data_IF_184348091719
#
_entry.id   IF_184348091719
#
_cell.length_a   1.000
_cell.length_b   1.000
_cell.length_c   1.000
_cell.angle_alpha   90.00
_cell.angle_beta   90.00
_cell.angle_gamma   90.00
#
_symmetry.space_group_name_H-M   'P 1'
#
loop_
_entity.id
_entity.type
_entity.pdbx_description
1 polymer ?
#
# COMPACT_ATOMS: atom_id res chain seq x y z
N UNK A 1 -4.43 -10.91 8.27
CA UNK A 1 -4.95 -10.32 7.18
C UNK A 1 -3.84 -9.64 6.36
N UNK A 2 -4.15 -10.09 4.75
CA UNK A 2 -2.86 -9.43 4.28
C UNK A 2 -3.61 -8.63 2.88
N UNK A 3 -3.24 -7.65 3.29
CA UNK A 3 -2.89 -6.12 1.99
C UNK A 3 -1.99 -5.91 1.25
N UNK A 4 -2.47 -6.17 -0.01
CA UNK A 4 -1.80 -5.98 -1.00
C UNK A 4 -1.86 -4.87 -2.32
N UNK A 5 -0.85 -4.51 -3.14
CA UNK A 5 -0.91 -3.47 -3.62
C UNK A 5 -1.98 -3.77 -5.14
N UNK A 6 -2.63 -2.29 -5.11
CA UNK A 6 -4.06 -2.84 -5.63
C UNK A 6 -5.42 -2.78 -5.38
N UNK A 7 -5.28 -3.16 -3.63
CA UNK A 7 -6.10 -3.26 -2.71
C UNK A 7 -6.67 -1.84 -1.96
N UNK A 8 -8.01 -1.73 -2.10
CA UNK A 8 -8.71 -0.85 -1.94
C UNK A 8 -9.51 -1.21 -0.22
N UNK A 9 -8.82 0.01 0.21
CA UNK A 9 -9.22 -0.06 1.74
C UNK A 9 -9.98 1.43 2.38
N UNK A 10 -10.64 1.08 2.90
CA UNK A 10 -11.76 2.25 3.72
C UNK A 10 -11.12 2.74 5.02
N UNK A 11 -10.35 3.46 4.97
CA UNK A 11 -9.72 4.23 6.29
C UNK A 11 -10.50 5.27 6.34
N UNK A 12 -11.09 4.70 8.20
CA UNK A 12 -11.45 5.00 9.02
C UNK A 12 -10.84 5.53 10.24
N UNK A 13 -12.17 6.28 11.39
CA UNK A 13 -11.08 6.67 12.22
C UNK A 13 -10.42 5.31 13.07
N UNK A 14 -11.02 4.48 13.33
CA UNK A 14 -10.21 3.19 13.74
C UNK A 14 -9.07 2.90 13.30
N UNK A 15 -8.69 3.25 11.76
CA UNK A 15 -7.34 3.28 11.64
C UNK A 15 -6.64 4.28 11.78
N UNK A 16 -6.98 5.56 11.94
CA UNK A 16 -6.23 6.29 12.31
C UNK A 16 -7.26 7.62 12.47
N UNK A 17 -6.63 7.81 13.34
CA UNK A 17 -7.13 9.79 14.29
C UNK A 17 -7.69 10.75 13.28
N UNK A 18 -6.54 10.86 12.25
CA UNK A 18 -6.49 11.73 11.25
C UNK A 18 -7.75 11.52 10.22
N UNK A 19 -8.20 10.54 10.19
CA UNK A 19 -10.29 10.02 9.21
C UNK A 19 -11.34 10.77 10.32
N UNK A 20 -11.31 11.56 10.08
CA UNK A 20 -12.42 12.19 10.88
C UNK A 20 -13.83 12.04 9.70
N UNK A 21 -13.06 12.82 8.39
CA UNK A 21 -13.82 11.81 7.56
C UNK A 21 -13.61 10.27 7.05
N UNK A 22 -14.53 9.58 6.45
CA UNK A 22 -13.28 8.26 5.80
C UNK A 22 -13.04 8.72 4.91
N UNK A 23 -12.23 7.87 4.16
CA UNK A 23 -11.63 8.04 2.39
C UNK A 23 -11.67 6.80 2.13
N UNK A 24 -11.67 6.26 0.84
CA UNK A 24 -11.54 4.91 0.07
C UNK A 24 -9.91 5.68 -0.52
N UNK A 25 -8.97 4.65 -0.28
CA UNK A 25 -7.43 4.29 -0.30
C UNK A 25 -6.78 3.15 -1.10
N UNK A 26 -6.86 3.31 -2.38
CA UNK A 26 -5.90 2.39 -2.94
C UNK A 26 -4.54 2.40 -2.42
N UNK A 27 -4.33 1.23 -2.56
CA UNK A 27 -2.77 0.76 -1.57
C UNK A 27 -1.93 0.50 -2.96
N UNK A 28 -0.83 1.13 -3.20
CA UNK A 28 0.32 0.92 -3.96
C UNK A 28 1.41 0.32 -3.31
N UNK A 29 1.65 0.64 -2.38
CA UNK A 29 2.75 0.14 -1.54
C UNK A 29 2.80 0.10 0.24
N UNK A 30 3.22 -0.95 0.81
CA UNK A 30 3.37 -1.13 2.35
C UNK A 30 4.78 -1.14 2.66
N UNK A 31 5.10 -0.04 3.77
CA UNK A 31 6.45 0.58 3.70
C UNK A 31 6.87 -0.30 5.03
N UNK A 32 6.77 -1.58 5.22
CA UNK A 32 7.21 -2.13 6.13
C UNK A 32 8.75 -1.96 6.97
N UNK A 33 9.27 -1.58 6.24
CA UNK A 33 10.41 -0.85 6.88
C UNK A 33 10.76 0.15 7.22
N UNK A 34 9.45 0.89 7.40
CA UNK A 34 9.53 2.13 8.34
C UNK A 34 9.09 2.01 9.42
N UNK A 35 8.19 0.49 10.05
CA UNK A 35 7.64 0.46 11.33
C UNK A 35 8.38 0.62 12.63
N UNK A 36 7.98 2.37 12.67
CA UNK A 36 8.13 2.99 14.09
C UNK A 36 7.78 2.16 15.39
N UNK A 37 6.68 1.59 14.96
CA UNK A 37 5.74 1.20 16.60
C UNK A 37 4.58 0.12 16.11
N UNK A 38 5.29 -1.07 16.96
CA UNK A 38 4.36 -2.37 16.88
C UNK A 38 2.69 -2.10 16.85
N UNK A 39 2.02 -2.84 15.74
CA UNK A 39 0.52 -2.43 15.11
C UNK A 39 0.27 -1.20 14.22
N UNK A 40 1.62 -0.76 13.90
CA UNK A 40 0.96 0.56 13.00
C UNK A 40 1.95 0.33 11.65
N UNK A 41 1.68 0.65 10.72
CA UNK A 41 2.17 0.59 8.82
C UNK A 41 1.74 1.86 8.41
N UNK A 42 2.35 1.75 7.67
CA UNK A 42 3.11 2.87 6.54
C UNK A 42 1.96 2.76 5.67
N UNK A 43 1.47 3.38 4.97
CA UNK A 43 0.92 2.72 3.71
C UNK A 43 0.79 4.23 2.59
N UNK A 44 1.39 3.81 1.67
CA UNK A 44 1.49 4.78 0.24
C UNK A 44 0.03 4.00 -1.09
N UNK A 45 -0.51 4.98 -1.49
CA UNK A 45 -1.64 4.71 -2.36
C UNK A 45 -2.34 6.18 -2.50
N UNK A 46 -3.20 5.65 -3.33
CA UNK A 46 -3.89 7.26 -4.04
C UNK A 46 -5.63 7.14 -2.98
N UNK A 47 -6.19 8.32 -2.59
CA UNK A 47 -7.22 8.94 -2.51
C UNK A 47 -7.81 8.36 -3.40
N UNK A 48 -9.07 7.93 -3.16
CA UNK A 48 -10.28 7.47 -4.37
C UNK A 48 -11.46 8.56 -4.47
N UNK A 49 -11.75 9.30 -5.14
CA UNK A 49 -13.21 9.99 -5.02
C UNK A 49 -14.56 9.14 -4.95
N UNK A 50 -16.24 9.67 -5.06
CA UNK A 50 -17.08 9.12 -4.89
C UNK A 50 -17.15 7.79 -6.10
N UNK A 51 -16.43 7.85 -7.48
CA UNK A 51 -16.62 6.86 -8.74
C UNK A 51 -15.56 6.50 -8.73
N UNK A 52 -14.36 6.38 -7.88
CA UNK A 52 -13.68 5.17 -7.90
C UNK A 52 -12.08 5.59 -8.52
N UNK A 53 -11.96 7.04 -8.68
CA UNK A 53 -10.75 7.87 -9.50
C UNK A 53 -10.20 8.32 -8.72
N UNK A 54 -8.63 8.05 -8.85
CA UNK A 54 -7.36 8.30 -8.20
C UNK A 54 -7.36 9.49 -8.36
N UNK A 55 -7.92 10.42 -7.30
CA UNK A 55 -7.64 11.99 -7.46
C UNK A 55 -6.05 12.35 -6.63
N UNK A 56 -5.58 11.91 -5.46
CA UNK A 56 -4.48 12.28 -4.77
C UNK A 56 -3.28 10.95 -4.07
N UNK A 57 -2.25 11.24 -4.33
CA UNK A 57 -1.14 10.31 -3.94
C UNK A 57 -1.07 10.71 -2.01
N UNK A 58 -1.30 9.92 -1.13
CA UNK A 58 -0.85 9.97 0.01
C UNK A 58 0.06 8.76 0.24
N UNK A 59 0.72 9.36 1.55
CA UNK A 59 1.27 7.98 2.84
C UNK A 59 1.02 8.62 3.70
N UNK A 60 0.10 7.70 4.50
CA UNK A 60 -0.62 7.33 5.50
C UNK A 60 -0.21 6.10 7.10
N UNK A 61 0.22 6.59 7.87
CA UNK A 61 0.10 5.94 8.98
C UNK A 61 -1.13 5.26 9.79
N UNK A 62 -1.35 4.08 9.97
CA UNK A 62 -2.45 3.72 10.38
C UNK A 62 -2.49 2.39 11.00
N UNK A 63 -3.29 1.72 12.21
CA UNK A 63 -3.11 0.94 12.82
C UNK A 63 -3.97 -0.14 11.70
N UNK A 64 -3.04 -1.53 12.08
CA UNK A 64 -3.32 -2.43 11.32
C UNK A 64 -5.09 -2.96 11.58
N UNK A 65 -5.28 -3.11 13.06
CA UNK A 65 -6.66 -3.19 13.73
C UNK A 65 -7.67 -2.72 13.65
N UNK A 66 -7.36 -1.31 12.47
CA UNK A 66 -8.47 -0.52 12.12
C UNK A 66 -8.61 -0.53 10.60
N UNK A 67 -8.50 -1.53 10.28
CA UNK A 67 -8.11 -1.43 8.60
C UNK A 67 -9.40 -2.42 7.66
N UNK A 68 -10.09 -1.76 7.41
CA UNK A 68 -11.43 -2.38 6.60
C UNK A 68 -11.10 -2.66 4.70
N UNK A 69 -10.33 -3.61 4.37
CA UNK A 69 -10.12 -4.18 2.68
C UNK A 69 -11.88 -4.00 2.55
N UNK A 70 -12.38 -3.19 1.36
CA UNK A 70 -13.29 -3.38 0.72
C UNK A 70 -13.33 -4.36 -0.69
N UNK A 71 -12.12 -4.76 -0.93
CA UNK A 71 -11.70 -5.82 -2.07
C UNK A 71 -10.57 -5.23 -3.03
N UNK A 72 -9.81 -5.76 -3.65
CA UNK A 72 -9.20 -5.52 -4.60
C UNK A 72 -10.30 -4.97 -5.43
N UNK A 73 -9.70 -3.68 -6.50
CA UNK A 73 -10.46 -3.32 -7.85
C UNK A 73 -9.99 -5.14 -8.77
N UNK A 74 -11.49 -4.91 -9.35
CA UNK A 74 -11.38 -6.16 -10.25
C UNK A 74 -10.49 -5.61 -11.51
N UNK A 75 -9.28 -5.72 -11.36
CA UNK A 75 -7.99 -5.47 -12.50
C UNK A 75 -8.38 -6.95 -13.36
N UNK A 76 -9.33 -6.95 -14.54
CA UNK A 76 -9.44 -8.38 -14.90
C UNK A 76 -8.27 -9.09 -15.11
N UNK A 77 -8.28 -10.22 -14.31
CA UNK A 77 -7.53 -11.40 -14.58
C UNK A 77 -6.36 -11.44 -15.39
N UNK A 78 -4.87 -10.71 -15.12
CA UNK A 78 -4.24 -10.83 -16.30
C UNK A 78 -3.00 -9.81 -16.35
N UNK A 79 -2.60 -9.15 -15.51
CA UNK A 79 -1.23 -8.42 -15.62
C UNK A 79 -0.98 -8.82 -13.79
N UNK A 80 0.15 -9.68 -14.72
CA UNK A 80 1.57 -10.22 -13.35
C UNK A 80 2.44 -9.01 -13.49
N UNK A 81 2.13 -8.55 -11.98
CA UNK A 81 3.01 -7.56 -11.45
C UNK A 81 4.24 -7.73 -11.65
N UNK A 82 5.28 -6.45 -11.74
CA UNK A 82 6.57 -6.48 -11.93
C UNK A 82 7.17 -7.57 -11.13
N UNK A 83 7.77 -8.82 -11.79
CA UNK A 83 8.60 -9.34 -10.98
C UNK A 83 9.66 -8.93 -10.65
N UNK A 84 10.25 -8.62 -9.34
CA UNK A 84 11.52 -8.65 -8.60
C UNK A 84 12.75 -8.97 -9.16
N UNK A 85 13.01 -8.68 -10.28
CA UNK A 85 14.75 -9.13 -10.78
C UNK A 85 15.26 -8.98 -9.37
N UNK A 86 15.54 -10.43 -9.31
CA UNK A 86 16.67 -10.91 -8.44
C UNK A 86 17.54 -10.12 -8.26
N UNK A 87 18.38 -9.64 -7.15
CA UNK A 87 20.02 -9.34 -7.16
C UNK A 87 20.52 -10.48 -7.06
N UNK A 88 21.31 -10.51 -8.23
CA UNK A 88 22.68 -11.23 -8.40
C UNK A 88 23.88 -11.16 -8.91
N UNK A 89 23.99 -9.47 -7.96
CA UNK A 89 25.69 -9.06 -8.35
C UNK A 89 26.40 -10.16 -7.90
N UNK A 90 27.43 -10.74 -8.60
CA UNK A 90 28.99 -9.99 -7.77
C UNK A 90 29.57 -9.69 -8.75
N UNK A 91 29.91 -8.44 -8.66
CA UNK A 91 31.33 -8.03 -8.54
C UNK A 91 32.72 -8.86 -7.96
N UNK A 92 33.48 -8.83 -9.23
CA UNK A 92 34.87 -8.95 -8.71
C UNK A 92 35.96 -9.38 -10.08
N UNK A 93 36.93 -8.47 -10.68
CA UNK A 93 37.79 -7.58 -10.15
C UNK A 93 38.95 -8.26 -11.03
N UNK A 94 39.50 -7.38 -12.21
CA UNK A 94 41.09 -6.45 -12.56
C UNK A 94 41.86 -7.89 -13.16
N UNK A 95 42.79 -6.96 -14.07
CA UNK A 95 44.27 -7.68 -14.63
C UNK A 95 44.18 -8.95 -15.70
N UNK A 96 44.66 -8.56 -16.86
CA UNK A 96 45.61 -8.27 -17.46
C UNK A 96 45.94 -7.38 -18.50
#
# INVERSE_FOLDING_TARGET
>A
MAIRAGDVLHLTRAASVQFVKPIMFRLIRVREDLVTYHGWVWLEGYELDQVGDATRRREVLVRWDGLRLIGPRLEPDGVPGPRRAGSSAPTVRTKR
#
